data_IF_439084224331
#
_entry.id   IF_439084224331
#
_cell.length_a   1.000
_cell.length_b   1.000
_cell.length_c   1.000
_cell.angle_alpha   90.00
_cell.angle_beta   90.00
_cell.angle_gamma   90.00
#
_symmetry.space_group_name_H-M   'P 1'
#
loop_
_entity.id
_entity.type
_entity.pdbx_description
1 polymer ?
#
# COMPACT_ATOMS: atom_id res chain seq x y z
N UNK A 1 6.44 -58.95 -8.37
CA UNK A 1 5.47 -59.48 -9.30
C UNK A 1 4.22 -58.37 -9.57
N UNK A 2 3.81 -58.25 -10.68
CA UNK A 2 2.20 -57.08 -11.03
C UNK A 2 1.08 -56.93 -9.70
N UNK A 3 0.87 -55.38 -10.36
CA UNK A 3 -0.54 -54.80 -10.09
C UNK A 3 -1.69 -55.19 -9.32
N UNK A 4 -2.44 -54.46 -8.65
CA UNK A 4 -3.99 -54.17 -8.69
C UNK A 4 -4.22 -52.62 -8.13
N UNK A 5 -5.03 -51.94 -9.03
CA UNK A 5 -5.51 -50.62 -8.48
C UNK A 5 -7.02 -51.22 -8.08
N UNK A 6 -7.70 -51.01 -6.69
CA UNK A 6 -8.63 -49.90 -7.72
C UNK A 6 -9.29 -48.63 -6.73
N UNK A 7 -10.17 -47.84 -7.63
CA UNK A 7 -10.65 -46.76 -7.22
C UNK A 7 -10.65 -45.28 -6.21
N UNK A 8 -10.63 -44.22 -7.00
CA UNK A 8 -10.87 -43.01 -6.93
C UNK A 8 -12.12 -42.57 -6.32
N UNK A 9 -12.13 -42.53 -5.46
CA UNK A 9 -13.46 -42.38 -4.89
C UNK A 9 -13.22 -40.59 -4.85
N UNK A 10 -13.59 -39.94 -5.89
CA UNK A 10 -14.10 -38.43 -5.84
C UNK A 10 -15.17 -37.87 -4.64
N UNK A 11 -13.82 -36.96 -4.04
CA UNK A 11 -14.99 -35.99 -2.54
C UNK A 11 -14.25 -34.65 -3.47
N UNK A 12 -15.44 -34.17 -4.02
CA UNK A 12 -15.97 -33.00 -4.76
C UNK A 12 -16.24 -32.20 -3.16
N UNK A 13 -15.18 -31.80 -2.78
CA UNK A 13 -15.28 -30.14 -1.66
C UNK A 13 -15.04 -29.21 -2.76
N UNK A 14 -16.21 -28.53 -3.02
CA UNK A 14 -15.86 -26.97 -3.49
C UNK A 14 -15.53 -26.23 -2.59
N UNK A 15 -13.85 -25.89 -2.80
CA UNK A 15 -13.34 -24.98 -1.72
C UNK A 15 -14.09 -23.60 -2.01
N UNK A 16 -15.30 -23.76 -1.27
CA UNK A 16 -15.74 -21.93 -1.40
C UNK A 16 -14.68 -20.99 -1.35
N UNK A 17 -13.90 -20.26 -2.31
CA UNK A 17 -13.23 -19.41 -1.91
C UNK A 17 -13.57 -18.69 -1.64
N UNK A 18 -12.70 -18.79 -0.16
CA UNK A 18 -12.56 -17.50 0.81
C UNK A 18 -11.74 -16.61 -0.15
N UNK A 19 -11.93 -15.93 -0.86
CA UNK A 19 -11.13 -14.74 -1.28
C UNK A 19 -10.43 -14.23 0.31
N UNK A 20 -9.17 -14.84 -0.08
CA UNK A 20 -7.91 -14.48 0.62
C UNK A 20 -7.84 -12.92 -0.01
N UNK A 21 -8.47 -11.82 0.83
CA UNK A 21 -8.41 -10.63 0.32
C UNK A 21 -6.88 -10.02 1.00
N UNK A 22 -6.15 -10.53 -0.67
CA UNK A 22 -4.57 -10.42 -0.93
C UNK A 22 -4.41 -9.12 -0.99
N UNK A 23 -4.01 -8.25 0.73
CA UNK A 23 -2.91 -7.17 0.34
C UNK A 23 -1.92 -7.52 -0.48
N UNK A 24 -2.00 -7.10 -1.42
CA UNK A 24 -1.29 -6.76 -1.95
C UNK A 24 0.04 -6.88 -1.91
N UNK A 25 0.93 -7.45 -2.92
CA UNK A 25 2.24 -7.89 -2.51
C UNK A 25 2.93 -6.22 -1.93
N UNK A 26 2.45 -5.21 -2.71
CA UNK A 26 2.61 -3.68 -3.05
C UNK A 26 2.43 -3.38 -1.10
N UNK A 27 1.48 -3.54 -0.74
CA UNK A 27 0.82 -3.10 0.37
C UNK A 27 1.80 -3.57 1.92
N UNK A 28 1.91 -4.79 1.83
CA UNK A 28 3.04 -5.33 2.66
C UNK A 28 4.12 -4.86 2.45
N UNK A 29 5.06 -4.61 1.11
CA UNK A 29 6.07 -3.85 1.43
C UNK A 29 6.15 -2.81 1.68
N UNK A 30 5.15 -1.88 1.43
CA UNK A 30 4.65 -0.82 1.90
C UNK A 30 4.59 -0.50 3.44
N UNK A 31 3.68 -0.90 3.98
CA UNK A 31 3.84 -1.40 6.11
C UNK A 31 5.18 -1.60 6.24
N UNK A 32 5.78 -2.33 5.98
CA UNK A 32 6.81 -3.45 6.19
C UNK A 32 7.96 -2.27 6.42
N UNK A 33 8.02 -1.21 5.32
CA UNK A 33 8.81 -0.31 5.30
C UNK A 33 8.16 1.02 6.06
N UNK A 34 7.29 1.52 5.94
CA UNK A 34 6.98 2.33 6.85
C UNK A 34 6.99 1.96 8.87
N UNK A 35 6.65 0.46 8.97
CA UNK A 35 7.61 0.25 10.14
C UNK A 35 8.87 0.17 10.52
N UNK A 36 9.84 0.14 9.53
CA UNK A 36 11.02 0.44 9.97
C UNK A 36 11.36 1.79 10.38
N UNK A 37 10.10 2.76 9.58
CA UNK A 37 10.42 4.05 9.88
C UNK A 37 9.39 4.49 11.21
N UNK A 38 9.61 3.68 11.64
CA UNK A 38 8.57 3.78 13.17
C UNK A 38 7.48 4.25 13.35
N UNK A 39 6.69 3.90 12.05
CA UNK A 39 5.13 4.55 11.42
C UNK A 39 4.26 2.76 11.46
N UNK A 40 3.46 2.70 12.51
CA UNK A 40 3.03 1.26 13.38
C UNK A 40 1.67 1.42 12.98
N UNK A 41 1.39 2.51 13.41
CA UNK A 41 -0.25 2.26 13.35
C UNK A 41 -1.24 2.77 12.35
N UNK A 42 -2.27 2.25 12.49
CA UNK A 42 -3.36 2.58 11.58
C UNK A 42 -2.88 1.94 10.19
N UNK A 43 -2.72 0.59 10.18
CA UNK A 43 -2.10 -0.18 8.66
C UNK A 43 -2.85 -0.06 7.58
N UNK A 44 -3.94 -0.17 8.12
CA UNK A 44 -5.43 -0.21 6.57
C UNK A 44 -5.34 1.44 6.17
N UNK A 45 -5.59 2.35 6.87
CA UNK A 45 -5.26 3.85 7.04
C UNK A 45 -4.60 4.37 5.80
N UNK A 46 -3.16 3.48 6.73
CA UNK A 46 -2.39 4.31 5.85
C UNK A 46 -2.06 3.90 4.05
N UNK A 47 -2.18 2.33 4.15
CA UNK A 47 -2.00 2.22 2.82
C UNK A 47 -3.29 2.65 1.95
N UNK A 48 -4.17 2.72 2.44
CA UNK A 48 -5.37 3.10 1.53
C UNK A 48 -5.11 5.05 1.82
N UNK A 49 -4.27 5.63 2.28
CA UNK A 49 -3.67 7.31 2.27
C UNK A 49 -2.31 7.33 1.32
N UNK A 50 -1.93 6.07 1.23
CA UNK A 50 -0.85 5.63 0.32
C UNK A 50 -1.06 5.66 -1.03
N UNK A 51 -2.03 5.29 -1.44
CA UNK A 51 -2.76 5.04 -2.93
C UNK A 51 -3.41 6.49 -2.90
N UNK A 52 -3.84 6.78 -2.20
CA UNK A 52 -4.80 8.56 -2.22
C UNK A 52 -3.39 9.49 -2.62
N UNK A 53 -2.56 9.06 -1.77
CA UNK A 53 -1.18 10.30 -2.48
C UNK A 53 -0.52 10.03 -4.07
N UNK A 54 -0.38 8.86 -4.22
CA UNK A 54 -0.43 8.52 -5.33
C UNK A 54 -1.20 9.13 -6.74
N UNK A 55 -2.48 8.82 -6.43
CA UNK A 55 -3.59 9.75 -7.41
C UNK A 55 -3.67 11.16 -7.57
N UNK A 56 -3.74 12.04 -6.27
CA UNK A 56 -3.35 12.82 -6.02
C UNK A 56 -2.36 13.51 -6.56
N UNK A 57 -1.09 13.00 -6.99
CA UNK A 57 0.01 13.70 -7.38
C UNK A 57 0.18 12.87 -8.86
N UNK A 58 -0.39 11.76 -9.55
CA UNK A 58 -0.71 11.33 -10.60
C UNK A 58 -1.56 13.01 -11.57
N UNK A 59 -2.54 13.04 -10.91
CA UNK A 59 -3.29 14.03 -11.16
C UNK A 59 -2.84 15.34 -11.11
N UNK A 60 -1.99 15.78 -10.35
CA UNK A 60 -1.01 16.99 -10.48
C UNK A 60 -1.57 17.94 -10.26
N UNK A 61 -1.37 19.48 -10.73
CA UNK A 61 -2.03 20.57 -10.15
C UNK A 61 -3.78 21.00 -10.37
N UNK A 62 -3.82 19.85 -11.67
CA UNK A 62 -5.46 20.29 -11.89
C UNK A 62 -6.42 18.66 -11.28
N UNK A 63 -5.61 18.00 -10.39
CA UNK A 63 -6.73 17.45 -9.42
C UNK A 63 -5.99 17.39 -7.80
N UNK A 64 -5.42 17.78 -7.24
CA UNK A 64 -4.92 17.71 -5.54
C UNK A 64 -3.42 18.51 -5.59
N UNK A 65 -2.82 18.91 -6.24
CA UNK A 65 -1.71 19.96 -6.24
C UNK A 65 -0.33 18.88 -6.23
N UNK A 66 0.80 19.58 -5.72
CA UNK A 66 2.22 19.31 -6.03
C UNK A 66 2.18 18.70 -4.68
N UNK A 67 3.69 17.97 -4.75
CA UNK A 67 3.96 16.95 -3.62
C UNK A 67 3.85 17.80 -2.53
N UNK A 68 4.44 19.38 -2.21
CA UNK A 68 4.33 19.82 -1.16
C UNK A 68 2.69 20.36 -0.34
N UNK A 69 2.09 20.60 -1.40
CA UNK A 69 0.46 20.38 -0.74
C UNK A 69 -0.19 19.62 -0.54
N UNK A 70 0.31 17.69 -0.46
CA UNK A 70 0.28 17.18 -0.80
C UNK A 70 0.95 16.42 1.12
N UNK A 71 2.34 16.97 1.12
CA UNK A 71 3.14 17.10 2.50
C UNK A 71 2.30 17.96 3.67
N UNK A 72 2.05 19.03 3.03
CA UNK A 72 1.08 19.84 4.19
C UNK A 72 -0.18 19.51 4.93
N UNK A 73 -1.31 18.86 3.68
CA UNK A 73 -2.26 18.34 4.14
C UNK A 73 -1.95 16.85 4.97
N UNK A 74 -1.10 16.36 4.81
CA UNK A 74 -0.92 15.14 5.55
C UNK A 74 0.20 15.33 6.34
N UNK A 75 0.69 16.46 6.82
CA UNK A 75 1.28 17.02 8.34
C UNK A 75 0.23 17.58 9.35
N UNK A 76 -0.87 18.35 8.73
CA UNK A 76 -2.04 18.68 9.54
C UNK A 76 -2.85 17.54 9.54
N UNK A 77 -3.41 16.55 8.68
CA UNK A 77 -4.34 15.73 9.09
C UNK A 77 -3.18 14.22 10.28
N UNK A 78 -2.26 14.24 9.97
CA UNK A 78 -1.52 13.28 10.85
C UNK A 78 -0.72 13.82 11.97
N UNK A 79 -0.92 15.57 11.96
CA UNK A 79 -0.10 16.10 13.05
C UNK A 79 0.30 15.32 14.67
N UNK A 80 -0.97 14.69 15.07
CA UNK A 80 -0.79 13.98 16.57
C UNK A 80 -0.22 12.85 16.49
N UNK A 81 0.16 11.99 15.34
CA UNK A 81 0.61 10.63 15.58
C UNK A 81 2.02 10.79 14.86
N UNK A 82 1.90 11.43 13.56
CA UNK A 82 3.44 11.29 13.04
C UNK A 82 3.99 12.52 12.95
N UNK A 83 5.53 12.54 13.22
CA UNK A 83 6.16 13.66 12.78
C UNK A 83 6.25 14.44 11.09
N UNK A 84 6.86 15.35 11.12
CA UNK A 84 6.88 16.21 9.94
C UNK A 84 7.69 15.43 8.85
N UNK A 85 8.99 14.98 9.70
CA UNK A 85 9.58 14.26 9.10
C UNK A 85 9.14 12.23 8.76
N UNK A 86 8.53 11.97 9.06
CA UNK A 86 7.62 10.64 9.38
C UNK A 86 6.80 10.68 8.43
N UNK A 87 5.76 12.09 7.88
CA UNK A 87 4.70 11.85 7.29
C UNK A 87 5.72 12.34 5.60
N UNK A 88 7.19 12.99 5.54
CA UNK A 88 7.42 13.16 4.36
C UNK A 88 7.86 11.86 4.00
N UNK A 89 8.50 10.98 4.83
CA UNK A 89 8.15 9.72 4.59
C UNK A 89 7.26 8.84 4.19
N UNK A 90 6.02 8.79 4.95
CA UNK A 90 5.19 8.08 3.92
C UNK A 90 4.65 8.79 2.53
N UNK A 91 4.93 10.32 2.50
CA UNK A 91 4.41 10.85 0.98
C UNK A 91 5.54 10.11 -0.03
N UNK A 92 6.58 10.14 0.28
CA UNK A 92 7.79 9.69 -0.59
C UNK A 92 7.72 8.03 -0.61
N UNK A 93 7.48 7.40 0.11
CA UNK A 93 7.16 6.03 0.18
C UNK A 93 6.15 5.75 -0.25
N UNK A 94 4.85 6.17 -0.23
CA UNK A 94 3.85 6.04 -1.01
C UNK A 94 3.38 6.54 -2.24
N UNK A 95 4.68 7.62 -2.90
CA UNK A 95 4.77 7.80 -4.43
C UNK A 95 6.02 6.27 -4.93
N UNK A 96 6.47 5.93 -4.24
CA UNK A 96 7.84 5.20 -4.33
C UNK A 96 7.02 4.00 -4.68
N UNK A 97 5.97 3.72 -3.73
CA UNK A 97 4.88 2.22 -3.84
C UNK A 97 4.06 2.20 -5.25
N UNK A 98 3.59 3.14 -5.03
CA UNK A 98 2.23 3.20 -6.00
C UNK A 98 2.12 3.54 -7.54
N UNK A 99 3.17 4.49 -7.43
CA UNK A 99 3.36 6.14 -8.16
C UNK A 99 4.86 5.88 -8.85
N UNK A 100 5.50 4.54 -8.72
CA UNK A 100 7.26 4.61 -9.52
C UNK A 100 7.38 5.54 -10.44
N UNK A 101 6.43 5.66 -11.60
CA UNK A 101 6.49 6.64 -13.06
C UNK A 101 6.64 7.98 -12.25
N UNK A 102 6.24 8.14 -11.33
CA UNK A 102 6.21 9.62 -10.95
C UNK A 102 6.93 10.16 -9.54
N UNK A 103 8.12 9.60 -9.66
CA UNK A 103 8.94 9.75 -9.29
C UNK A 103 9.83 10.67 -8.92
N UNK A 104 9.98 11.12 -10.59
CA UNK A 104 10.59 12.85 -10.67
C UNK A 104 9.99 14.02 -9.91
N UNK A 105 8.56 14.05 -9.97
CA UNK A 105 7.59 15.00 -9.30
C UNK A 105 8.11 14.96 -7.64
N UNK A 106 9.07 14.03 -7.30
CA UNK A 106 9.36 14.20 -5.77
C UNK A 106 10.03 14.95 -5.40
N UNK A 107 10.81 16.42 -6.00
CA UNK A 107 12.00 17.02 -6.63
C UNK A 107 11.84 18.15 -5.52
N UNK A 108 11.80 18.15 -3.98
CA UNK A 108 10.83 19.69 -3.65
C UNK A 108 12.05 19.72 -2.57
#
# INVERSE_FOLDING_TARGET
MRASIPAVASVSFSLILAATASADTDDEVFLQKLANDGIREFPHPLVQEGHSICHTIDLGPSGGGYVPDVLDRMSQTFHQWLTHQQTADLVVDSVLAYCPYDRDKLNF
#
